data_IF_745067235567
#
_entry.id   IF_745067235567
#
_cell.length_a   1.000
_cell.length_b   1.000
_cell.length_c   1.000
_cell.angle_alpha   90.00
_cell.angle_beta   90.00
_cell.angle_gamma   90.00
#
_symmetry.space_group_name_H-M   'P 1'
#
loop_
_entity.id
_entity.type
_entity.pdbx_description
1 polymer ?
#
# COMPACT_ATOMS: atom_id res chain seq x y z
N UNK A 1 -9.48 -11.85 8.07
CA UNK A 1 -8.87 -10.48 7.86
C UNK A 1 -7.41 -10.04 8.69
N UNK A 2 -7.30 -10.87 9.66
CA UNK A 2 -6.33 -10.50 10.29
C UNK A 2 -4.79 -11.30 9.12
N UNK A 3 -5.15 -12.48 8.83
CA UNK A 3 -3.84 -13.14 7.99
C UNK A 3 -2.77 -11.87 7.15
N UNK A 4 -4.04 -10.84 6.11
CA UNK A 4 -3.29 -9.86 5.69
C UNK A 4 -2.60 -8.78 6.30
N UNK A 5 -2.80 -8.75 7.49
CA UNK A 5 -1.71 -7.34 8.13
C UNK A 5 -0.81 -8.15 8.58
N UNK A 6 -0.81 -9.58 9.04
CA UNK A 6 0.40 -10.60 9.58
C UNK A 6 1.22 -10.28 7.61
N UNK A 7 0.91 -10.64 7.40
CA UNK A 7 1.72 -10.35 5.59
C UNK A 7 2.22 -9.55 5.38
N UNK A 8 1.56 -8.41 5.68
CA UNK A 8 1.93 -6.88 5.31
C UNK A 8 2.99 -6.47 6.11
N UNK A 9 2.85 -6.92 7.10
CA UNK A 9 3.74 -6.59 8.88
C UNK A 9 4.56 -7.67 8.14
N UNK A 10 4.92 -8.45 7.84
CA UNK A 10 5.81 -9.91 7.03
C UNK A 10 6.85 -8.74 6.01
N UNK A 11 5.94 -8.23 5.05
CA UNK A 11 6.44 -6.87 4.07
C UNK A 11 6.91 -6.12 4.47
N UNK A 12 6.54 -5.01 5.63
CA UNK A 12 7.04 -4.04 6.21
C UNK A 12 8.54 -4.53 6.97
N UNK A 13 8.55 -5.88 7.34
CA UNK A 13 10.07 -6.21 7.87
C UNK A 13 10.59 -6.58 7.31
N UNK A 14 10.54 -6.97 6.33
CA UNK A 14 11.68 -7.19 4.49
C UNK A 14 12.16 -5.63 4.62
N UNK A 15 11.50 -4.65 4.14
CA UNK A 15 11.22 -3.52 4.08
C UNK A 15 12.18 -2.35 5.03
N UNK A 16 12.30 -3.07 6.15
CA UNK A 16 12.82 -2.67 7.48
C UNK A 16 14.49 -2.79 7.20
N UNK A 17 14.55 -4.09 6.90
CA UNK A 17 15.73 -4.66 6.94
C UNK A 17 16.74 -4.10 5.21
N UNK A 18 16.14 -3.77 4.23
CA UNK A 18 16.21 -2.60 3.07
C UNK A 18 17.00 -1.24 3.53
N UNK A 19 17.01 -1.09 4.68
CA UNK A 19 17.59 -0.26 5.28
C UNK A 19 16.51 1.25 5.29
N UNK A 20 15.02 0.80 4.94
CA UNK A 20 14.25 2.15 5.30
C UNK A 20 13.74 2.64 6.85
N UNK A 21 13.84 4.01 6.33
CA UNK A 21 13.67 4.54 8.09
C UNK A 21 12.33 4.41 8.69
N UNK A 22 12.15 4.67 9.79
CA UNK A 22 10.91 4.31 10.80
C UNK A 22 9.99 5.15 10.15
N UNK A 23 10.32 6.54 9.92
CA UNK A 23 9.12 7.31 9.15
C UNK A 23 8.31 6.79 7.97
N UNK A 24 9.27 6.73 6.88
CA UNK A 24 8.98 5.78 5.66
C UNK A 24 8.07 4.54 6.11
N UNK A 25 8.62 3.59 7.13
CA UNK A 25 7.83 2.43 7.63
C UNK A 25 6.51 2.84 8.00
N UNK A 26 6.16 3.73 8.57
CA UNK A 26 4.88 4.66 9.13
C UNK A 26 3.96 5.20 8.41
N UNK A 27 4.84 5.34 7.13
CA UNK A 27 3.91 6.55 6.16
C UNK A 27 3.64 4.82 5.15
N UNK A 28 3.96 3.77 4.90
CA UNK A 28 3.74 2.80 3.52
C UNK A 28 2.88 2.01 4.51
N UNK A 29 2.59 2.12 5.56
CA UNK A 29 1.98 0.66 6.61
C UNK A 29 0.76 2.18 6.66
N UNK A 30 0.40 3.35 6.57
CA UNK A 30 -0.79 4.30 6.33
C UNK A 30 -1.43 4.13 5.13
N UNK A 31 -0.26 4.39 3.71
CA UNK A 31 -0.57 3.18 2.64
C UNK A 31 -1.22 2.68 2.32
N UNK A 32 -1.08 1.19 2.87
CA UNK A 32 -1.69 -0.08 3.33
C UNK A 32 -2.92 0.17 3.65
N UNK A 33 -3.02 0.79 5.12
CA UNK A 33 -4.23 1.33 5.85
C UNK A 33 -5.16 1.39 4.89
N UNK A 34 -4.79 2.72 4.18
CA UNK A 34 -5.93 3.59 3.36
C UNK A 34 -6.23 2.83 2.23
N UNK A 35 -5.35 2.06 1.61
CA UNK A 35 -6.16 1.16 0.52
C UNK A 35 -7.07 0.19 1.45
N UNK A 36 -6.77 -0.60 2.52
CA UNK A 36 -7.75 -1.55 3.29
C UNK A 36 -9.07 -0.79 3.74
N UNK A 37 -9.13 0.70 3.75
CA UNK A 37 -10.25 1.40 4.55
C UNK A 37 -10.66 2.05 2.85
N UNK A 38 -10.27 2.31 1.75
CA UNK A 38 -10.79 2.16 0.80
C UNK A 38 -11.46 0.73 0.10
N UNK A 39 -11.36 -0.11 0.19
CA UNK A 39 -11.98 -1.26 0.00
C UNK A 39 -13.29 -1.88 1.15
N UNK A 40 -12.97 -1.12 2.05
CA UNK A 40 -14.40 -1.34 3.59
C UNK A 40 -15.55 -0.31 3.38
N UNK A 41 -14.61 0.66 3.02
CA UNK A 41 -15.84 2.15 3.05
C UNK A 41 -16.37 1.74 1.46
N UNK A 42 -15.93 0.92 0.29
CA UNK A 42 -16.77 1.55 -1.06
C UNK A 42 -15.85 2.18 -1.56
N UNK A 43 -14.53 3.11 -1.24
CA UNK A 43 -14.00 4.03 -1.70
C UNK A 43 -13.49 3.66 -3.00
N UNK A 44 -12.96 2.32 -2.98
CA UNK A 44 -12.19 1.58 -4.08
C UNK A 44 -12.71 1.85 -5.38
N UNK A 45 -14.00 2.63 -5.83
CA UNK A 45 -14.09 3.10 -6.90
C UNK A 45 -13.33 4.20 -7.33
N UNK A 46 -12.43 4.91 -6.76
CA UNK A 46 -11.93 6.34 -6.76
C UNK A 46 -10.39 5.81 -7.34
N UNK A 47 -10.13 4.09 -7.14
CA UNK A 47 -8.79 3.46 -7.23
C UNK A 47 -8.74 2.49 -8.64
N UNK A 48 -8.19 3.41 -9.20
CA UNK A 48 -8.14 2.34 -10.28
C UNK A 48 -8.12 0.77 -9.85
N UNK A 49 -9.14 -0.29 -10.66
CA UNK A 49 -9.15 -1.73 -10.68
C UNK A 49 -7.64 -2.31 -10.53
N UNK A 50 -6.99 -1.85 -11.50
CA UNK A 50 -5.49 -2.41 -11.39
C UNK A 50 -4.93 -2.36 -10.01
N UNK A 51 -4.65 -1.32 -9.42
CA UNK A 51 -4.10 -0.78 -7.84
C UNK A 51 -5.14 -0.94 -6.87
N UNK A 52 -6.34 -2.00 -6.81
CA UNK A 52 -7.01 -2.01 -5.30
C UNK A 52 -6.60 -3.15 -4.42
N UNK A 53 -6.92 -3.07 -3.22
CA UNK A 53 -6.37 -4.09 -2.08
C UNK A 53 -6.49 -5.39 -2.35
N UNK A 54 -7.45 -5.89 -3.67
CA UNK A 54 -7.06 -7.37 -4.11
C UNK A 54 -6.43 -7.77 -4.62
N UNK A 55 -5.45 -7.13 -5.55
CA UNK A 55 -4.46 -7.22 -6.19
C UNK A 55 -3.82 -6.68 -5.61
N UNK A 56 -3.26 -6.19 -4.67
CA UNK A 56 -2.16 -6.20 -3.53
C UNK A 56 -2.16 -7.49 -2.73
N UNK A 57 -3.81 -7.67 -2.64
CA UNK A 57 -3.66 -9.10 -1.63
C UNK A 57 -3.32 -10.56 -2.36
N UNK A 58 -3.63 -10.52 -3.64
CA UNK A 58 -3.05 -11.53 -4.73
C UNK A 58 -1.52 -11.67 -4.55
N UNK A 59 -0.85 -10.39 -4.74
CA UNK A 59 0.69 -10.58 -5.04
C UNK A 59 1.35 -10.79 -3.72
N UNK A 60 2.58 -11.55 -3.72
CA UNK A 60 3.58 -11.98 -2.19
C UNK A 60 4.90 -11.78 -3.03
N UNK A 61 5.95 -11.05 -1.76
CA UNK A 61 7.01 -11.48 -1.65
C UNK A 61 7.90 -10.13 -2.63
N UNK A 62 8.57 -10.39 -3.50
CA UNK A 62 9.12 -9.46 -4.57
C UNK A 62 7.89 -8.56 -5.53
N UNK A 63 7.35 -9.27 -6.02
CA UNK A 63 6.73 -9.01 -6.99
C UNK A 63 5.49 -7.82 -6.20
N UNK A 64 4.68 -8.50 -5.06
CA UNK A 64 4.17 -7.68 -4.31
C UNK A 64 4.56 -5.44 -3.89
N UNK A 65 6.17 -5.95 -3.29
CA UNK A 65 6.95 -4.86 -3.16
C UNK A 65 7.09 -3.89 -4.75
N UNK A 66 6.69 -4.17 -5.62
CA UNK A 66 7.50 -3.99 -7.08
C UNK A 66 6.16 -3.11 -7.82
N UNK A 67 4.90 -3.88 -7.19
CA UNK A 67 3.53 -3.34 -7.72
C UNK A 67 2.94 -2.48 -6.70
N UNK A 68 3.31 -2.31 -5.11
CA UNK A 68 3.54 -1.34 -4.36
C UNK A 68 3.76 -0.38 -4.46
N UNK A 69 5.22 -0.14 -5.29
CA UNK A 69 5.99 0.55 -5.47
C UNK A 69 5.31 1.87 -6.84
N UNK A 70 5.01 1.29 -7.71
CA UNK A 70 4.20 1.41 -9.29
C UNK A 70 2.84 2.27 -8.38
N UNK A 71 2.20 1.18 -7.58
CA UNK A 71 0.87 1.72 -7.02
C UNK A 71 1.06 3.28 -6.82
N UNK A 72 2.32 3.08 -5.67
CA UNK A 72 2.72 4.68 -4.94
C UNK A 72 2.61 5.82 -5.43
N UNK A 73 3.86 5.20 -6.92
CA UNK A 73 4.24 5.95 -8.15
C UNK A 73 2.61 6.98 -8.45
N UNK A 74 1.68 5.53 -9.43
CA UNK A 74 0.98 6.28 -9.63
C UNK A 74 -0.30 7.15 -8.89
N UNK A 75 -0.38 6.62 -7.82
CA UNK A 75 -0.94 8.01 -6.79
C UNK A 75 -0.39 8.93 -6.03
N UNK A 76 1.44 8.85 -6.16
CA UNK A 76 1.59 9.96 -6.32
C UNK A 76 1.61 10.89 -6.89
N UNK A 77 1.49 10.52 -8.77
CA UNK A 77 1.45 11.49 -10.17
C UNK A 77 -0.10 11.66 -10.47
N UNK A 78 -1.20 10.75 -9.96
CA UNK A 78 -2.95 10.79 -10.14
C UNK A 78 -3.52 11.37 -8.95
N UNK A 79 -2.76 11.63 -7.98
CA UNK A 79 -3.71 11.91 -6.56
C UNK A 79 -3.05 13.20 -6.56
N UNK A 80 -4.04 14.25 -7.50
CA UNK A 80 -3.98 15.31 -7.55
C UNK A 80 -4.99 16.02 -6.73
N UNK A 81 -4.70 16.10 -4.81
CA UNK A 81 -5.64 16.86 -4.25
C UNK A 81 -5.11 17.09 -2.39
N UNK A 82 -5.16 15.79 -2.26
CA UNK A 82 -5.10 15.54 -0.61
C UNK A 82 -3.85 14.52 0.31
N UNK A 83 -3.29 13.81 -0.81
CA UNK A 83 -2.40 12.81 -0.49
C UNK A 83 -0.96 13.10 -0.29
N UNK A 84 -0.60 13.94 -1.23
CA UNK A 84 0.43 15.02 -1.00
C UNK A 84 0.59 15.80 -0.46
N UNK A 85 0.12 15.80 0.69
CA UNK A 85 0.21 16.48 2.06
C UNK A 85 0.39 16.19 3.44
N UNK A 86 0.80 15.01 3.29
CA UNK A 86 0.67 13.88 4.63
C UNK A 86 1.87 13.68 4.56
#
# INVERSE_FOLDING_TARGET
>A
TQEIVSKLWNLCNVLRDDGITYHQYVTELTYILFLKMAKETGAEIQIPAAYRWDQLTAKSGIELKKFYKELLAHLGENCTGRVREI
#
